data_IF_126762037478
#
_entry.id   IF_126762037478
#
_cell.length_a   1.000
_cell.length_b   1.000
_cell.length_c   1.000
_cell.angle_alpha   90.00
_cell.angle_beta   90.00
_cell.angle_gamma   90.00
#
_symmetry.space_group_name_H-M   'P 1'
#
loop_
_entity.id
_entity.type
_entity.pdbx_description
1 polymer ?
#
# COMPACT_ATOMS: atom_id res chain seq x y z
N UNK A 1 -13.94 -23.75 -8.64
CA UNK A 1 -12.93 -22.65 -8.91
C UNK A 1 -11.79 -22.26 -7.95
N UNK A 2 -10.89 -21.53 -7.93
CA UNK A 2 -9.87 -21.68 -7.04
C UNK A 2 -9.69 -19.98 -6.50
N UNK A 3 -10.08 -19.74 -5.61
CA UNK A 3 -9.46 -18.09 -5.22
C UNK A 3 -8.08 -17.67 -4.76
N UNK A 4 -7.66 -16.92 -5.04
CA UNK A 4 -6.44 -16.24 -5.43
C UNK A 4 -6.22 -14.94 -4.93
N UNK A 5 -5.06 -14.58 -3.72
CA UNK A 5 -5.11 -13.47 -3.70
C UNK A 5 -3.37 -13.20 -3.61
N UNK A 6 -2.50 -12.57 -4.55
CA UNK A 6 -1.00 -11.93 -4.38
C UNK A 6 -0.78 -10.74 -4.14
N UNK A 7 -0.22 -10.79 -2.95
CA UNK A 7 0.03 -9.79 -1.95
C UNK A 7 1.45 -9.49 -2.50
N UNK A 8 1.96 -7.93 -2.60
CA UNK A 8 3.34 -7.78 -2.83
C UNK A 8 4.07 -8.28 -4.39
N UNK A 9 2.57 -8.37 -5.17
CA UNK A 9 2.52 -8.30 -6.87
C UNK A 9 3.83 -7.77 -7.71
N UNK A 10 4.64 -6.88 -7.03
CA UNK A 10 5.34 -6.19 -7.66
C UNK A 10 6.62 -6.06 -6.71
N UNK A 11 6.82 -6.60 -5.73
CA UNK A 11 8.17 -6.98 -5.30
C UNK A 11 9.30 -7.10 -5.81
N UNK A 12 9.46 -7.75 -7.24
CA UNK A 12 10.34 -8.60 -7.87
C UNK A 12 10.81 -7.34 -8.57
N UNK A 13 9.95 -6.81 -8.62
CA UNK A 13 10.31 -5.36 -9.73
C UNK A 13 10.92 -4.58 -8.72
N UNK A 14 10.54 -4.19 -7.97
CA UNK A 14 11.16 -3.51 -6.99
C UNK A 14 12.66 -3.72 -6.49
N UNK A 15 12.82 -4.67 -6.19
CA UNK A 15 14.37 -5.28 -6.04
C UNK A 15 15.25 -5.30 -6.76
N UNK A 16 14.35 -5.78 -8.22
CA UNK A 16 15.58 -5.45 -9.52
C UNK A 16 15.84 -3.84 -9.65
N UNK A 17 15.76 -2.45 -8.80
CA UNK A 17 15.82 -1.47 -9.36
C UNK A 17 16.88 -0.89 -9.59
N UNK A 18 17.56 -0.52 -10.64
CA UNK A 18 19.29 0.11 -10.66
C UNK A 18 19.96 -1.32 -11.49
N UNK A 19 19.33 -2.76 -11.89
CA UNK A 19 19.80 -3.78 -12.69
C UNK A 19 19.02 -3.84 -13.89
N UNK A 20 19.04 -2.92 -14.77
CA UNK A 20 17.80 -3.47 -15.83
C UNK A 20 18.02 -5.10 -16.83
N UNK A 21 19.16 -5.75 -16.64
CA UNK A 21 19.00 -6.86 -16.64
C UNK A 21 18.06 -7.63 -15.88
N UNK A 22 18.23 -7.59 -14.56
CA UNK A 22 16.96 -8.69 -13.71
C UNK A 22 16.04 -7.75 -14.16
N UNK A 23 15.40 -6.43 -14.00
CA UNK A 23 14.37 -5.72 -14.39
C UNK A 23 14.03 -6.92 -15.81
N UNK A 24 14.68 -6.62 -16.92
CA UNK A 24 14.24 -7.70 -17.82
C UNK A 24 13.95 -9.33 -17.58
N UNK A 25 14.67 -9.88 -17.00
CA UNK A 25 14.21 -11.30 -16.25
C UNK A 25 13.03 -11.23 -15.71
N UNK A 26 12.99 -10.48 -14.97
CA UNK A 26 12.02 -10.59 -13.76
C UNK A 26 10.80 -9.95 -14.40
N UNK A 27 10.39 -8.87 -15.12
CA UNK A 27 9.38 -8.87 -16.28
C UNK A 27 8.76 -9.72 -17.24
N UNK A 28 9.98 -10.66 -17.91
CA UNK A 28 9.88 -11.78 -18.97
C UNK A 28 8.98 -13.11 -17.68
N UNK A 29 9.55 -13.34 -17.28
CA UNK A 29 9.09 -13.98 -15.68
C UNK A 29 7.97 -13.74 -15.16
N UNK A 30 7.60 -12.76 -14.81
CA UNK A 30 6.03 -12.13 -14.37
C UNK A 30 4.77 -12.29 -15.87
N UNK A 31 5.50 -11.88 -17.01
CA UNK A 31 3.93 -11.66 -18.16
C UNK A 31 4.31 -13.44 -18.82
N UNK A 32 5.26 -14.06 -18.16
CA UNK A 32 4.86 -15.42 -18.27
C UNK A 32 3.94 -16.45 -17.23
N UNK A 33 4.09 -15.70 -16.03
CA UNK A 33 3.38 -16.17 -15.20
C UNK A 33 1.65 -15.12 -15.44
N UNK A 34 1.38 -14.59 -15.35
CA UNK A 34 0.44 -13.60 -15.32
C UNK A 34 -0.28 -14.17 -17.03
N UNK A 35 0.42 -14.25 -18.00
CA UNK A 35 -0.18 -15.40 -19.04
C UNK A 35 -0.46 -16.51 -18.80
N UNK A 36 -0.21 -17.31 -17.68
CA UNK A 36 -0.81 -18.75 -18.02
C UNK A 36 -2.09 -18.48 -16.72
N UNK A 37 -2.04 -17.50 -16.05
CA UNK A 37 -3.34 -17.07 -15.26
C UNK A 37 -3.92 -16.50 -15.95
N UNK A 38 -4.00 -16.02 -17.16
CA UNK A 38 -5.01 -15.74 -17.87
C UNK A 38 -5.62 -16.59 -18.33
N UNK A 39 -4.98 -17.88 -19.27
CA UNK A 39 -4.84 -18.42 -19.65
C UNK A 39 -5.80 -19.83 -19.00
N UNK A 40 -6.23 -19.71 -17.27
CA UNK A 40 -6.87 -20.38 -16.84
C UNK A 40 -8.11 -19.92 -16.06
N UNK A 41 -7.98 -18.62 -16.82
CA UNK A 41 -9.31 -17.86 -15.69
C UNK A 41 -10.91 -18.73 -15.44
N UNK A 42 -10.85 -19.37 -16.50
CA UNK A 42 -12.13 -20.62 -15.99
C UNK A 42 -11.93 -21.16 -15.07
N UNK A 43 -10.97 -21.47 -14.62
CA UNK A 43 -10.69 -22.19 -13.27
C UNK A 43 -10.49 -21.15 -12.14
N UNK A 44 -10.59 -19.94 -12.30
CA UNK A 44 -9.97 -18.95 -11.25
C UNK A 44 -11.62 -18.17 -11.09
N UNK A 45 -12.20 -18.55 -9.80
CA UNK A 45 -13.27 -18.06 -9.08
C UNK A 45 -13.42 -16.82 -8.59
N UNK A 46 -12.00 -15.89 -7.90
CA UNK A 46 -12.00 -14.67 -7.82
C UNK A 46 -10.36 -14.08 -7.71
N UNK A 47 -9.85 -13.67 -8.19
CA UNK A 47 -7.92 -13.35 -8.46
C UNK A 47 -8.12 -11.62 -7.97
N UNK A 48 -7.32 -11.70 -6.74
CA UNK A 48 -7.22 -10.26 -6.25
C UNK A 48 -5.32 -10.18 -6.35
N UNK A 49 -4.77 -9.03 -6.93
CA UNK A 49 -3.71 -8.77 -7.20
C UNK A 49 -3.14 -7.14 -6.02
N UNK A 50 -2.46 -7.05 -5.28
CA UNK A 50 -1.90 -6.47 -4.54
C UNK A 50 -0.53 -5.71 -5.03
N UNK A 51 -0.02 -4.60 -4.68
CA UNK A 51 1.20 -3.86 -4.51
C UNK A 51 1.21 -2.64 -3.81
N UNK A 52 2.44 -2.14 -3.97
CA UNK A 52 2.95 -0.53 -3.41
C UNK A 52 3.12 0.05 -4.90
N UNK A 53 3.58 -0.44 -5.79
CA UNK A 53 3.38 0.74 -6.80
C UNK A 53 2.32 0.10 -8.04
N UNK A 54 1.72 0.91 -8.64
CA UNK A 54 1.05 0.86 -9.69
C UNK A 54 2.28 0.30 -11.51
N UNK A 55 2.80 -0.68 -11.44
CA UNK A 55 3.54 -0.77 -12.13
C UNK A 55 2.47 -1.75 -13.56
N UNK A 56 1.27 -0.87 -13.91
CA UNK A 56 0.17 -0.91 -14.62
C UNK A 56 0.90 -0.31 -16.01
N UNK A 57 1.63 0.44 -16.25
CA UNK A 57 1.83 0.98 -17.57
C UNK A 57 3.52 0.27 -18.02
N UNK A 58 4.01 -0.54 -17.01
CA UNK A 58 4.98 -1.18 -17.63
C UNK A 58 4.25 -2.81 -18.12
N UNK A 59 4.60 -3.44 -19.30
CA UNK A 59 4.07 -3.88 -19.88
C UNK A 59 3.57 -5.95 -19.52
N UNK A 60 4.08 -5.70 -18.20
CA UNK A 60 3.68 -6.97 -17.51
C UNK A 60 2.25 -7.47 -17.06
N UNK A 61 1.95 -6.20 -17.41
CA UNK A 61 -0.14 -6.33 -16.91
C UNK A 61 -0.84 -5.64 -18.22
N UNK A 62 0.32 -5.77 -18.92
CA UNK A 62 -0.68 -5.35 -20.32
C UNK A 62 -1.34 -6.42 -21.29
N UNK A 63 -1.20 -7.45 -20.36
CA UNK A 63 -1.78 -8.32 -21.41
C UNK A 63 -2.87 -9.24 -20.48
N UNK A 64 -3.43 -8.47 -19.18
CA UNK A 64 -3.98 -8.87 -18.17
C UNK A 64 -5.69 -8.29 -18.38
N UNK A 65 -6.21 -8.48 -19.91
CA UNK A 65 -7.55 -7.32 -19.97
C UNK A 65 -8.81 -8.06 -19.27
N UNK A 66 -8.74 -8.98 -18.48
CA UNK A 66 -9.65 -9.65 -17.53
C UNK A 66 -9.44 -9.24 -15.70
N UNK A 67 -8.51 -8.11 -15.79
CA UNK A 67 -8.36 -7.75 -14.70
C UNK A 67 -9.24 -6.20 -14.67
N UNK A 68 -9.72 -5.86 -13.16
CA UNK A 68 -10.29 -4.21 -12.82
C UNK A 68 -9.68 -3.82 -12.41
N UNK A 69 -9.30 -2.77 -12.40
CA UNK A 69 -8.05 -1.67 -11.71
C UNK A 69 -9.33 -0.85 -10.55
N UNK A 70 -9.24 -1.22 -8.80
CA UNK A 70 -9.50 -0.46 -8.33
C UNK A 70 -9.56 0.16 -7.36
N UNK A 71 -7.81 0.13 -7.59
CA UNK A 71 -7.44 1.37 -6.62
C UNK A 71 -7.54 2.80 -6.60
N UNK A 72 -8.03 3.05 -7.24
CA UNK A 72 -8.60 4.76 -7.25
C UNK A 72 -9.96 4.98 -6.92
N UNK A 73 -10.58 3.95 -6.98
CA UNK A 73 -12.23 3.60 -7.09
C UNK A 73 -12.74 3.87 -5.78
N UNK A 74 -13.90 5.07 -5.94
CA UNK A 74 -14.41 5.33 -4.80
C UNK A 74 -15.20 4.46 -3.48
N UNK A 75 -15.73 3.11 -4.38
CA UNK A 75 -16.27 2.16 -3.97
C UNK A 75 -15.41 1.39 -2.84
N UNK A 76 -14.00 1.22 -3.19
CA UNK A 76 -13.06 -0.04 -2.95
C UNK A 76 -12.12 1.31 -1.81
N UNK A 77 -12.08 2.71 -1.46
CA UNK A 77 -11.08 2.99 -0.68
C UNK A 77 -10.21 2.89 0.47
N UNK A 78 -11.72 1.45 1.66
CA UNK A 78 -11.42 1.17 2.87
C UNK A 78 -10.81 -0.35 2.25
N UNK A 79 -10.32 -0.54 1.09
CA UNK A 79 -10.12 -1.91 1.03
C UNK A 79 -8.61 -2.68 1.58
N UNK A 80 -7.72 -1.80 1.62
CA UNK A 80 -6.42 -1.72 2.12
C UNK A 80 -6.02 -0.88 3.00
N UNK A 81 -6.98 0.08 4.00
CA UNK A 81 -6.58 0.46 5.10
C UNK A 81 -7.31 0.45 6.43
N UNK A 82 -7.19 0.79 7.40
CA UNK A 82 -8.34 1.06 8.44
C UNK A 82 -9.00 2.52 8.44
N UNK A 83 -10.40 2.42 8.10
CA UNK A 83 -10.45 3.44 8.24
C UNK A 83 -10.99 3.61 10.55
N UNK A 84 -11.71 5.02 10.61
CA UNK A 84 -11.63 6.13 11.68
C UNK A 84 -12.31 5.20 12.52
N UNK A 85 -14.19 4.81 12.01
CA UNK A 85 -14.98 4.04 12.50
C UNK A 85 -14.49 2.72 12.46
N UNK A 86 -13.34 2.11 11.38
CA UNK A 86 -13.35 0.73 11.81
C UNK A 86 -12.28 0.18 13.29
N UNK A 87 -11.35 1.89 13.10
CA UNK A 87 -10.53 1.83 13.98
C UNK A 87 -11.40 2.05 15.50
N UNK A 88 -12.42 2.47 15.84
CA UNK A 88 -12.75 2.80 16.56
C UNK A 88 -13.91 1.71 17.62
N UNK A 89 -14.53 0.76 15.93
CA UNK A 89 -15.53 -0.12 16.05
C UNK A 89 -15.15 -1.57 16.22
N UNK A 90 -13.63 -1.98 16.29
CA UNK A 90 -12.88 -3.21 16.51
C UNK A 90 -11.68 -3.36 17.60
N UNK A 91 -11.33 -2.04 17.95
CA UNK A 91 -9.80 -2.21 18.99
C UNK A 91 -10.08 -0.86 19.75
N UNK A 92 -11.51 -0.74 20.23
CA UNK A 92 -11.94 0.06 21.69
C UNK A 92 -11.06 -0.22 22.72
N UNK A 93 -10.99 -1.65 22.93
CA UNK A 93 -10.68 -2.21 24.41
C UNK A 93 -9.13 -1.91 23.97
N UNK A 94 -8.40 -2.40 23.02
CA UNK A 94 -7.25 -2.12 23.01
C UNK A 94 -6.75 -0.69 22.67
N UNK A 95 -7.31 0.23 22.42
CA UNK A 95 -7.26 2.00 22.18
C UNK A 95 -7.26 2.21 23.96
N UNK A 96 -7.96 1.42 24.69
CA UNK A 96 -8.01 1.95 26.38
C UNK A 96 -6.93 1.36 27.18
N UNK A 97 -6.69 0.24 26.63
CA UNK A 97 -5.28 -0.53 27.18
C UNK A 97 -4.03 0.08 26.90
N UNK A 98 -4.00 0.76 25.76
CA UNK A 98 -3.50 1.70 25.29
C UNK A 98 -2.97 3.05 25.77
N UNK A 99 -4.20 3.77 25.89
CA UNK A 99 -3.89 5.01 26.94
C UNK A 99 -4.04 4.67 28.18
N UNK A 100 -3.86 3.81 28.84
CA UNK A 100 -3.89 2.95 30.00
C UNK A 100 -2.20 2.78 30.25
N UNK A 101 -1.52 2.60 29.43
CA UNK A 101 -0.10 1.91 29.60
C UNK A 101 0.73 3.26 29.28
N UNK A 102 0.27 4.31 28.52
CA UNK A 102 0.77 5.72 27.81
C UNK A 102 0.24 6.55 29.28
N UNK A 103 -0.62 6.77 29.85
CA UNK A 103 -1.17 7.26 31.09
C UNK A 103 -1.76 8.99 30.08
N UNK A 104 -2.71 8.46 29.35
CA UNK A 104 -3.68 9.65 28.75
C UNK A 104 -4.51 8.98 28.56
N UNK A 105 -5.43 9.85 28.14
CA UNK A 105 -6.86 9.92 27.62
C UNK A 105 -7.20 8.85 26.44
N UNK A 106 -8.12 8.36 26.38
CA UNK A 106 -8.69 7.79 25.35
C UNK A 106 -8.65 8.73 23.80
N UNK A 107 -9.09 10.16 24.39
CA UNK A 107 -9.10 10.79 23.40
C UNK A 107 -7.81 11.52 22.89
N UNK A 108 -7.06 11.57 23.77
CA UNK A 108 -5.37 12.01 23.48
C UNK A 108 -4.88 10.31 22.79
N UNK A 109 -4.48 9.57 23.30
CA UNK A 109 -4.63 8.56 22.50
C UNK A 109 -4.89 8.54 20.73
N UNK A 110 -6.69 8.58 20.62
CA UNK A 110 -6.82 8.75 19.31
C UNK A 110 -6.42 9.75 18.37
N UNK A 111 -6.23 11.16 19.10
CA UNK A 111 -5.68 11.94 18.80
C UNK A 111 -3.91 11.87 17.88
N UNK A 112 -3.57 11.20 19.01
CA UNK A 112 -1.87 10.80 18.58
C UNK A 112 -1.97 9.77 17.36
N UNK A 113 -2.91 8.83 17.49
CA UNK A 113 -2.72 7.60 16.42
C UNK A 113 -3.14 8.53 15.11
N UNK A 114 -4.21 9.28 14.97
CA UNK A 114 -4.42 10.19 13.90
C UNK A 114 -3.30 10.80 13.27
N UNK A 115 -2.61 11.57 14.17
CA UNK A 115 -1.59 12.20 13.60
C UNK A 115 -0.11 11.25 13.34
N UNK A 116 -0.45 10.41 13.76
CA UNK A 116 1.28 9.42 13.71
C UNK A 116 0.60 8.38 12.26
N UNK A 117 -0.57 7.90 12.03
CA UNK A 117 -0.44 6.90 11.38
C UNK A 117 -1.98 7.25 10.00
N UNK A 118 -2.56 8.27 10.60
CA UNK A 118 -3.61 8.41 9.57
C UNK A 118 -3.49 9.30 8.62
N UNK A 119 -3.14 8.96 7.11
CA UNK A 119 -2.64 9.95 6.18
C UNK A 119 -2.08 9.59 4.93
N UNK A 120 -2.98 8.00 4.40
CA UNK A 120 -3.34 7.28 3.30
C UNK A 120 -4.93 7.93 2.64
N UNK A 121 -4.52 8.56 1.66
CA UNK A 121 -5.51 9.08 0.98
C UNK A 121 -5.47 8.78 -0.67
N UNK A 122 -6.70 7.71 -0.69
CA UNK A 122 -6.70 7.00 -2.04
C UNK A 122 -7.00 7.46 -3.11
N UNK A 123 -8.59 8.81 -2.91
CA UNK A 123 -8.99 9.46 -4.10
C UNK A 123 -8.80 11.00 -2.90
N UNK A 124 -8.82 12.01 -4.06
CA UNK A 124 -8.88 13.32 -3.39
C UNK A 124 -10.01 14.23 -2.50
N UNK A 125 -11.09 13.28 -2.79
CA UNK A 125 -11.69 13.38 -1.80
C UNK A 125 -12.14 12.65 -0.44
N UNK A 126 -11.36 11.34 -0.21
CA UNK A 126 -11.45 10.12 0.51
C UNK A 126 -10.80 10.36 1.88
N UNK A 127 -11.20 9.72 2.66
CA UNK A 127 -11.09 10.16 3.93
C UNK A 127 -9.75 9.32 4.60
N UNK A 128 -9.30 9.94 5.62
CA UNK A 128 -7.80 9.39 5.66
C UNK A 128 -8.18 7.97 6.66
N UNK A 129 -6.98 7.33 5.87
CA UNK A 129 -7.16 6.09 6.12
C UNK A 129 -5.47 5.39 6.78
N UNK A 130 -5.83 4.22 8.29
CA UNK A 130 -5.07 4.41 8.73
C UNK A 130 -3.99 3.62 8.34
N UNK A 131 -2.58 3.31 8.28
CA UNK A 131 -1.51 2.21 7.93
C UNK A 131 -2.07 0.92 8.89
N UNK A 132 -2.23 0.00 8.32
CA UNK A 132 -2.72 -1.66 9.05
C UNK A 132 -1.41 -2.06 10.00
N UNK A 133 -0.44 -2.16 9.21
CA UNK A 133 0.85 -2.73 10.23
C UNK A 133 1.22 -1.34 11.16
N UNK A 134 1.11 -0.44 10.71
CA UNK A 134 1.47 0.74 12.27
C UNK A 134 0.41 0.18 12.73
N UNK A 135 -0.82 -0.19 13.16
CA UNK A 135 -1.85 0.37 14.01
C UNK A 135 -1.74 -0.97 14.65
N UNK A 136 -1.54 -2.16 14.15
CA UNK A 136 -1.42 -3.27 14.95
C UNK A 136 -0.53 -3.59 16.10
N UNK A 137 0.53 -2.73 15.20
CA UNK A 137 2.13 -3.09 16.04
C UNK A 137 1.63 -2.08 17.59
N UNK A 138 1.32 -1.00 17.17
CA UNK A 138 1.18 0.18 18.24
C UNK A 138 0.18 -0.64 19.04
N UNK A 139 -0.30 -1.13 18.67
CA UNK A 139 -1.97 -1.76 19.81
C UNK A 139 -1.09 -2.97 20.87
N UNK A 140 -0.87 -3.93 19.62
CA UNK A 140 0.34 -4.78 20.08
C UNK A 140 1.13 -4.65 21.27
N UNK A 141 1.97 -3.30 21.16
CA UNK A 141 3.28 -3.43 21.90
C UNK A 141 2.59 -2.16 23.11
N UNK A 142 1.39 -1.18 22.91
CA UNK A 142 1.75 -0.02 23.33
C UNK A 142 2.19 1.23 23.21
N UNK A 143 3.29 0.91 22.22
CA UNK A 143 4.26 1.95 21.70
C UNK A 143 3.85 2.34 20.48
N UNK A 144 4.13 3.60 20.58
CA UNK A 144 4.20 4.50 19.20
C UNK A 144 5.79 4.51 18.49
N UNK A 145 5.59 3.97 17.11
CA UNK A 145 6.60 3.82 16.38
C UNK A 145 6.48 3.47 15.34
N UNK A 146 7.51 4.22 14.25
CA UNK A 146 7.48 4.39 12.95
C UNK A 146 7.91 2.93 12.15
N UNK A 147 6.34 1.62 12.38
CA UNK A 147 6.77 0.48 11.62
C UNK A 147 6.80 0.66 10.72
N UNK A 148 5.96 1.13 9.93
CA UNK A 148 5.87 1.46 8.00
C UNK A 148 7.42 1.33 7.58
N UNK A 149 8.25 2.32 8.28
CA UNK A 149 9.55 2.38 7.98
C UNK A 149 10.37 1.02 7.77
N UNK A 150 10.27 0.22 8.56
CA UNK A 150 11.27 -1.06 9.15
C UNK A 150 10.51 -1.98 8.32
N UNK A 151 9.56 -1.86 7.11
CA UNK A 151 9.06 -3.04 6.19
C UNK A 151 9.73 -2.60 4.77
N UNK A 152 10.72 -2.13 4.32
CA UNK A 152 11.69 -2.04 3.23
C UNK A 152 10.89 -1.30 1.99
N UNK A 153 9.80 -0.37 2.43
CA UNK A 153 9.30 0.31 1.39
C UNK A 153 10.30 1.76 1.32
N UNK A 154 10.65 2.22 2.12
CA UNK A 154 11.32 3.16 2.03
C UNK A 154 12.95 3.39 1.53
N UNK A 155 13.37 1.98 1.03
CA UNK A 155 14.58 2.46 0.27
C UNK A 155 14.15 2.28 -1.35
N UNK A 156 13.15 1.83 -1.75
CA UNK A 156 12.04 2.24 -3.17
C UNK A 156 11.90 3.81 -3.31
N UNK A 157 11.96 4.21 -2.07
CA UNK A 157 11.32 5.84 -2.35
C UNK A 157 12.71 6.80 -2.07
N UNK A 158 13.39 6.29 -1.38
CA UNK A 158 14.74 6.92 -1.39
C UNK A 158 15.63 6.67 -2.50
N UNK A 159 15.82 5.37 -3.06
CA UNK A 159 16.21 5.86 -4.32
C UNK A 159 15.75 6.53 -5.65
N UNK A 160 14.27 6.22 -5.96
CA UNK A 160 13.12 7.46 -7.09
C UNK A 160 13.64 8.55 -5.91
N UNK A 161 13.90 9.32 -5.13
CA UNK A 161 14.13 10.35 -4.60
C UNK A 161 15.61 10.56 -5.17
N UNK A 162 16.29 10.06 -5.06
CA UNK A 162 17.65 9.78 -5.56
C UNK A 162 17.59 10.05 -7.33
N UNK A 163 16.84 9.85 -7.50
CA UNK A 163 17.68 8.94 -9.08
C UNK A 163 16.88 10.31 -9.73
N UNK A 164 15.88 11.18 -9.14
CA UNK A 164 15.03 11.81 -9.82
C UNK A 164 15.57 13.73 -9.27
N UNK A 165 15.76 13.98 -8.00
CA UNK A 165 16.78 15.00 -7.72
C UNK A 165 15.37 15.96 -6.76
N UNK A 166 14.35 15.25 -6.69
CA UNK A 166 13.00 15.86 -6.17
C UNK A 166 12.99 16.55 -4.99
N UNK A 167 13.07 18.23 -4.97
CA UNK A 167 13.05 18.74 -3.47
C UNK A 167 12.60 18.13 -2.68
N UNK A 168 12.52 18.20 -1.77
CA UNK A 168 11.06 17.55 -0.39
C UNK A 168 10.38 18.28 -0.26
N UNK A 169 11.30 19.75 -0.10
CA UNK A 169 10.03 21.30 0.38
C UNK A 169 8.79 21.10 -0.61
N UNK A 170 9.12 20.63 -2.20
CA UNK A 170 8.21 21.13 -2.97
C UNK A 170 7.12 20.09 -2.55
N UNK A 171 7.39 18.89 -2.66
CA UNK A 171 6.54 17.43 -2.47
C UNK A 171 5.45 17.61 -1.27
N UNK A 172 5.79 18.11 -0.43
CA UNK A 172 4.96 18.66 0.70
C UNK A 172 3.91 19.40 0.84
N UNK A 173 3.82 20.28 -0.20
CA UNK A 173 2.79 20.90 -0.74
C UNK A 173 2.15 20.45 -2.40
N UNK A 174 2.51 19.87 -3.37
CA UNK A 174 2.23 19.64 -4.51
C UNK A 174 1.04 18.27 -4.29
N UNK A 175 -0.10 18.61 -4.68
CA UNK A 175 -1.02 17.53 -4.97
C UNK A 175 -0.24 16.83 -6.09
N UNK A 176 -0.27 14.95 -5.87
CA UNK A 176 0.19 14.44 -6.97
C UNK A 176 -1.41 13.51 -8.05
N UNK A 177 -0.91 14.31 -9.26
CA UNK A 177 -2.24 13.36 -10.06
C UNK A 177 -1.96 12.10 -10.50
N UNK A 178 -2.71 11.05 -11.02
CA UNK A 178 -2.69 9.47 -11.38
C UNK A 178 -1.79 9.59 -12.10
N UNK A 179 -1.36 10.56 -13.23
CA UNK A 179 -0.62 10.73 -14.70
C UNK A 179 0.43 10.87 -14.31
N UNK A 180 1.16 11.14 -13.12
CA UNK A 180 2.92 11.18 -12.79
C UNK A 180 3.56 9.79 -13.63
N UNK A 181 4.31 10.07 -14.75
CA UNK A 181 4.48 8.64 -15.38
C UNK A 181 6.12 8.67 -14.30
N UNK A 182 5.86 7.70 -13.57
CA UNK A 182 6.93 7.24 -12.86
C UNK A 182 7.99 6.48 -14.45
N UNK A 183 8.32 7.38 -15.29
CA UNK A 183 9.21 6.98 -16.41
C UNK A 183 10.65 6.43 -15.91
#
# INVERSE_FOLDING_TARGET
GSEMCIRDSDKPMLQAIGNDELQKSFRDTLKAFYGALKSKDGCIKFGMLTGVTKFGKVSVFSDLNNLEDISMRQQYIEICGISDRELHENFETELHEFADAQGLTYDEICTEMRERYDGYHFTHDSIGMYNPFSVLNTLKYNVFGNYWFETGTPTYLVELLKKHHYDLHRMAHEETDEQVPVS
#
